data_IF_050051885112
#
_entry.id   IF_050051885112
#
_cell.length_a   1.000
_cell.length_b   1.000
_cell.length_c   1.000
_cell.angle_alpha   90.00
_cell.angle_beta   90.00
_cell.angle_gamma   90.00
#
_symmetry.space_group_name_H-M   'P 1'
#
loop_
_entity.id
_entity.type
_entity.pdbx_description
1 polymer ?
#
# COMPACT_ATOMS: atom_id res chain seq x y z
N UNK A 1 -24.12 4.94 18.11
CA UNK A 1 -23.76 4.59 17.05
C UNK A 1 -22.54 3.83 16.99
N UNK A 2 -22.34 2.82 15.76
CA UNK A 2 -20.58 2.38 16.02
C UNK A 2 -19.92 3.86 15.78
N UNK A 3 -18.56 3.77 15.75
CA UNK A 3 -17.67 4.84 15.76
C UNK A 3 -16.28 4.46 14.36
N UNK A 4 -16.79 4.91 13.04
CA UNK A 4 -15.35 4.45 12.37
C UNK A 4 -14.31 5.28 11.86
N UNK A 5 -13.27 5.20 12.13
CA UNK A 5 -12.20 6.18 11.81
C UNK A 5 -11.89 5.85 10.54
N UNK A 6 -11.78 6.64 9.32
CA UNK A 6 -11.22 6.00 7.39
C UNK A 6 -10.09 6.72 7.70
N UNK A 7 -8.89 6.62 7.79
CA UNK A 7 -7.62 7.17 7.34
C UNK A 7 -7.22 6.71 6.06
N UNK A 8 -6.70 7.76 5.43
CA UNK A 8 -6.45 7.74 3.72
C UNK A 8 -5.07 8.52 3.43
N UNK A 9 -4.61 7.96 2.53
CA UNK A 9 -3.61 9.05 1.73
C UNK A 9 -3.44 8.05 0.35
N UNK A 10 -3.60 9.23 -0.63
CA UNK A 10 -3.88 9.15 -1.66
C UNK A 10 -3.43 10.31 -2.54
N UNK A 11 -2.25 10.04 -3.74
CA UNK A 11 -1.73 10.93 -4.80
C UNK A 11 -2.43 11.32 -5.69
N UNK A 12 -3.37 10.38 -6.62
CA UNK A 12 -3.71 10.00 -7.68
C UNK A 12 -5.18 10.16 -7.15
N UNK A 13 -5.51 10.30 -6.53
CA UNK A 13 -7.14 9.96 -6.08
C UNK A 13 -7.73 8.50 -6.60
N UNK A 14 -7.20 7.81 -6.93
CA UNK A 14 -7.41 6.31 -6.83
C UNK A 14 -7.92 5.02 -5.85
N UNK A 15 -6.64 5.34 -4.82
CA UNK A 15 -7.08 4.93 -3.80
C UNK A 15 -8.28 5.44 -2.79
N UNK A 16 -8.38 6.79 -2.56
CA UNK A 16 -9.73 7.36 -2.48
C UNK A 16 -11.18 6.96 -2.80
N UNK A 17 -10.99 6.84 -3.98
CA UNK A 17 -12.21 5.95 -4.90
C UNK A 17 -12.58 4.79 -4.15
N UNK A 18 -11.45 3.76 -4.02
CA UNK A 18 -11.48 2.41 -3.68
C UNK A 18 -11.73 2.65 -2.14
N UNK A 19 -11.16 3.57 -1.40
CA UNK A 19 -11.67 3.92 0.23
C UNK A 19 -13.22 4.07 0.13
N UNK A 20 -13.59 4.99 -0.20
CA UNK A 20 -15.11 5.88 -0.84
C UNK A 20 -16.44 4.40 -0.99
N UNK A 21 -15.57 3.69 -2.30
CA UNK A 21 -16.12 2.32 -2.10
C UNK A 21 -16.75 1.34 -1.22
N UNK A 22 -14.90 1.27 -0.71
CA UNK A 22 -15.36 -0.14 0.27
C UNK A 22 -16.22 0.62 1.33
N UNK A 23 -16.09 1.97 1.71
CA UNK A 23 -17.02 2.59 3.16
C UNK A 23 -18.35 3.18 2.41
N UNK A 24 -18.51 3.14 0.91
CA UNK A 24 -20.55 3.39 0.91
C UNK A 24 -21.63 2.76 1.36
N UNK A 25 -21.05 1.41 1.59
CA UNK A 25 -22.52 0.42 2.52
C UNK A 25 -22.23 0.87 3.96
N UNK A 26 -21.65 1.51 4.67
CA UNK A 26 -21.42 1.83 6.04
C UNK A 26 -22.04 3.00 6.39
N UNK A 27 -21.93 4.06 5.30
CA UNK A 27 -22.88 5.56 5.29
C UNK A 27 -24.33 5.55 5.43
N UNK A 28 -24.94 6.32 6.96
CA UNK A 28 -26.09 6.23 7.41
C UNK A 28 -25.85 5.00 8.15
N UNK A 29 -25.34 3.84 8.38
CA UNK A 29 -25.42 3.00 9.69
C UNK A 29 -24.13 2.90 10.46
N UNK A 30 -23.02 4.00 10.33
CA UNK A 30 -22.16 3.99 11.34
C UNK A 30 -21.86 4.96 11.36
N UNK A 31 -20.64 5.89 12.47
CA UNK A 31 -20.80 7.40 11.92
C UNK A 31 -19.22 7.47 11.48
N UNK A 32 -19.25 7.85 10.85
CA UNK A 32 -18.11 7.91 10.08
C UNK A 32 -16.96 9.23 10.29
N UNK A 33 -15.56 8.56 10.87
CA UNK A 33 -14.63 10.17 11.07
C UNK A 33 -13.76 10.09 9.70
N UNK A 34 -13.82 10.73 8.82
CA UNK A 34 -12.46 10.90 7.54
C UNK A 34 -11.55 11.83 7.89
N UNK A 35 -10.10 11.11 7.88
CA UNK A 35 -9.03 11.46 7.98
C UNK A 35 -8.09 11.21 6.85
N UNK A 36 -8.03 12.19 5.76
CA UNK A 36 -6.92 12.15 4.21
C UNK A 36 -5.98 13.12 5.05
N UNK A 37 -4.82 11.58 5.05
CA UNK A 37 -3.03 12.51 5.80
C UNK A 37 -2.96 13.98 4.58
N UNK A 38 -2.63 14.80 5.12
CA UNK A 38 -1.81 15.76 4.59
C UNK A 38 -0.44 15.77 4.95
N UNK A 39 0.31 15.48 4.42
CA UNK A 39 2.17 15.35 4.29
C UNK A 39 2.35 17.09 4.25
N UNK A 40 3.71 17.52 4.92
CA UNK A 40 4.06 18.94 4.79
C UNK A 40 5.61 19.14 5.04
N UNK A 41 6.50 19.42 3.46
CA UNK A 41 5.65 19.12 2.19
C UNK A 41 4.63 18.61 1.54
N UNK A 42 4.06 18.30 0.43
CA UNK A 42 3.15 17.44 0.01
C UNK A 42 4.00 17.12 -1.02
N UNK A 43 3.54 15.45 -1.57
CA UNK A 43 4.18 15.18 -2.48
C UNK A 43 3.45 14.81 -3.65
N UNK A 44 4.07 15.40 -4.50
CA UNK A 44 3.56 15.86 -5.72
C UNK A 44 3.12 14.89 -6.75
N UNK A 45 1.76 15.23 -7.42
CA UNK A 45 0.91 14.00 -8.20
C UNK A 45 0.78 15.11 -9.76
N UNK A 46 1.08 14.73 -10.73
CA UNK A 46 2.13 14.05 -11.24
C UNK A 46 3.68 14.23 -9.95
N UNK A 47 4.18 13.52 -10.25
CA UNK A 47 5.81 13.19 -9.94
C UNK A 47 6.65 14.16 -11.20
N UNK A 48 7.44 15.48 -11.00
CA UNK A 48 8.27 15.60 -11.07
C UNK A 48 9.61 15.25 -10.94
N UNK A 49 10.41 14.26 -12.04
CA UNK A 49 11.69 14.05 -12.59
C UNK A 49 12.33 13.19 -11.33
N UNK A 50 13.28 13.98 -10.68
CA UNK A 50 14.32 12.96 -9.64
C UNK A 50 13.07 12.88 -8.53
N UNK A 51 11.89 13.56 -8.25
CA UNK A 51 11.38 13.88 -6.86
C UNK A 51 11.20 12.61 -6.26
N UNK A 52 10.54 11.72 -7.64
CA UNK A 52 10.03 10.35 -7.37
C UNK A 52 10.93 9.50 -6.79
N UNK A 53 12.25 9.59 -6.91
CA UNK A 53 13.36 8.61 -6.59
C UNK A 53 13.91 9.14 -5.44
N UNK A 54 13.77 10.67 -5.15
CA UNK A 54 13.87 11.34 -3.85
C UNK A 54 13.48 11.03 -2.82
N UNK A 55 11.66 10.32 -2.70
CA UNK A 55 11.24 9.69 -1.92
C UNK A 55 11.50 8.52 -1.50
N UNK A 56 12.37 7.78 -1.97
CA UNK A 56 12.19 5.84 -2.10
C UNK A 56 13.13 6.08 -0.64
N UNK A 57 14.20 6.63 -0.60
CA UNK A 57 14.90 6.27 0.82
C UNK A 57 14.06 6.40 2.52
N UNK A 58 13.25 7.47 2.34
CA UNK A 58 12.80 7.56 3.64
C UNK A 58 11.20 6.31 3.44
N UNK A 59 10.57 6.22 2.70
CA UNK A 59 9.81 5.29 2.22
C UNK A 59 10.13 4.12 2.79
N UNK A 60 11.46 3.89 1.93
CA UNK A 60 12.27 2.05 2.42
C UNK A 60 12.59 2.15 4.07
N UNK A 61 13.66 3.10 4.26
CA UNK A 61 13.57 2.75 6.12
C UNK A 61 12.45 3.41 6.55
N UNK A 62 11.01 3.78 6.32
CA UNK A 62 10.32 4.50 7.09
C UNK A 62 10.53 5.64 7.88
N UNK A 63 11.57 6.43 7.32
CA UNK A 63 11.68 7.25 8.31
C UNK A 63 10.26 8.74 8.26
N UNK A 64 10.06 8.82 9.07
CA UNK A 64 8.49 9.68 9.07
C UNK A 64 8.97 11.19 8.71
N UNK A 65 8.06 11.78 8.03
CA UNK A 65 7.99 13.18 7.90
C UNK A 65 7.42 14.46 8.58
N UNK A 66 6.59 15.24 8.55
CA UNK A 66 5.88 16.15 9.14
C UNK A 66 4.16 15.72 8.04
N UNK A 67 3.62 15.37 8.79
CA UNK A 67 1.64 16.03 8.60
C UNK A 67 1.56 16.95 8.98
N UNK A 68 0.12 17.62 8.44
CA UNK A 68 -0.72 18.76 8.92
C UNK A 68 -1.48 17.57 10.35
N UNK A 69 -1.77 18.77 11.17
CA UNK A 69 -3.03 18.53 12.51
C UNK A 69 -3.58 17.45 12.04
N UNK A 70 -3.85 16.49 12.69
CA UNK A 70 -5.20 15.49 12.39
C UNK A 70 -6.38 16.49 12.99
N UNK A 71 -7.55 16.08 12.13
CA UNK A 71 -8.84 16.31 12.73
C UNK A 71 -9.83 15.39 13.88
N UNK A 72 -9.40 14.21 13.81
CA UNK A 72 -9.57 13.32 14.88
C UNK A 72 -9.71 13.96 16.03
N UNK A 73 -10.40 13.79 16.72
CA UNK A 73 -9.74 13.82 18.27
C UNK A 73 -9.20 12.29 18.67
N UNK A 74 -7.51 12.34 19.51
CA UNK A 74 -7.08 11.22 19.92
C UNK A 74 -7.63 10.87 20.91
N UNK A 75 -8.48 11.61 21.64
CA UNK A 75 -9.02 10.50 22.90
C UNK A 75 -10.65 10.01 22.72
N UNK A 76 -10.93 10.07 21.64
CA UNK A 76 -12.07 9.58 21.28
C UNK A 76 -12.08 7.96 20.67
N UNK A 77 -13.07 6.90 21.58
CA UNK A 77 -13.19 6.19 21.01
C UNK A 77 -13.88 5.27 19.78
N UNK A 78 -13.00 4.53 18.74
CA UNK A 78 -13.67 4.10 17.53
C UNK A 78 -13.57 2.69 17.74
N UNK A 79 -14.51 1.92 17.06
CA UNK A 79 -14.89 0.91 16.94
C UNK A 79 -14.30 0.31 15.98
N UNK A 80 -13.64 0.76 15.06
CA UNK A 80 -12.82 0.06 14.00
C UNK A 80 -11.92 1.14 13.15
N UNK A 81 -10.96 1.50 12.92
CA UNK A 81 -9.89 1.65 12.10
C UNK A 81 -9.81 1.05 10.36
N UNK A 82 -9.94 2.30 9.55
CA UNK A 82 -9.81 1.52 8.32
C UNK A 82 -8.92 2.46 7.34
N UNK A 83 -7.39 2.14 7.39
CA UNK A 83 -6.47 2.22 6.88
C UNK A 83 -5.97 2.29 5.51
N UNK A 84 -6.58 3.21 4.77
CA UNK A 84 -6.48 3.02 3.21
C UNK A 84 -4.79 3.76 2.87
N UNK A 85 -3.93 3.28 1.92
CA UNK A 85 -2.90 3.64 1.38
C UNK A 85 -2.25 2.91 -0.10
N UNK A 86 -1.26 3.83 -0.82
CA UNK A 86 -0.59 3.57 -1.88
C UNK A 86 0.65 2.43 -1.61
N UNK A 87 1.03 1.78 -2.44
CA UNK A 87 2.79 1.30 -2.39
C UNK A 87 3.52 2.12 -3.04
N UNK A 88 4.35 2.11 -1.66
CA UNK A 88 5.76 3.07 -2.45
C UNK A 88 7.23 2.25 -2.62
N UNK A 89 7.60 2.17 -3.59
CA UNK A 89 8.74 1.25 -3.28
C UNK A 89 8.88 0.12 -2.84
N UNK A 90 8.47 -1.05 -2.80
CA UNK A 90 7.82 -1.89 -1.87
C UNK A 90 7.30 -1.80 -0.31
N UNK A 91 7.18 -0.66 -0.23
CA UNK A 91 6.83 -0.09 1.71
C UNK A 91 6.05 0.68 1.97
N UNK A 92 5.59 1.17 3.00
CA UNK A 92 4.67 2.15 3.32
C UNK A 92 4.91 3.61 2.87
N UNK A 93 4.21 4.31 1.94
CA UNK A 93 4.40 5.73 1.90
C UNK A 93 4.42 6.44 3.13
N UNK A 94 5.36 7.75 3.14
CA UNK A 94 6.13 8.45 4.05
C UNK A 94 4.91 8.75 5.04
N UNK A 95 4.04 9.34 4.55
CA UNK A 95 2.62 10.05 5.20
C UNK A 95 2.21 9.11 6.21
N UNK A 96 2.02 7.85 5.99
CA UNK A 96 0.92 6.16 6.64
C UNK A 96 2.18 5.87 7.91
N UNK A 97 2.93 6.02 6.90
CA UNK A 97 4.54 5.80 8.33
C UNK A 97 4.34 6.60 9.48
N UNK A 98 4.38 7.60 8.88
CA UNK A 98 4.22 9.40 9.91
C UNK A 98 2.95 9.64 11.16
N UNK A 99 1.97 8.85 10.30
CA UNK A 99 0.56 8.94 10.96
C UNK A 99 0.40 7.44 11.96
N UNK A 100 1.25 6.21 11.89
CA UNK A 100 1.63 5.44 12.08
C UNK A 100 2.29 5.28 13.42
N UNK A 101 3.55 6.36 13.23
CA UNK A 101 4.46 6.66 14.24
C UNK A 101 4.10 7.76 15.16
N UNK A 102 2.80 8.08 15.02
CA UNK A 102 2.64 9.55 15.83
C UNK A 102 2.12 8.96 16.67
N UNK A 103 2.37 9.71 17.97
CA UNK A 103 1.51 9.61 19.37
C UNK A 103 0.35 9.72 19.73
N UNK A 104 -0.34 10.16 18.78
CA UNK A 104 -1.96 10.62 19.19
C UNK A 104 -2.45 9.21 18.27
N UNK A 105 -2.04 8.42 16.98
CA UNK A 105 -2.13 7.45 16.69
C UNK A 105 -2.35 6.03 17.69
N UNK A 106 -1.32 6.25 18.86
CA UNK A 106 -1.11 4.98 19.98
C UNK A 106 -2.41 5.38 20.81
N UNK A 107 -2.66 6.20 20.76
CA UNK A 107 -3.96 6.37 21.90
C UNK A 107 -5.23 5.79 21.21
N UNK A 108 -5.37 5.80 20.04
CA UNK A 108 -7.18 5.59 19.22
C UNK A 108 -6.51 4.13 18.63
N UNK A 109 -5.52 3.95 18.39
CA UNK A 109 -5.59 2.32 17.99
C UNK A 109 -5.27 1.32 18.84
N UNK A 110 -5.00 1.42 20.14
CA UNK A 110 -4.96 0.61 21.28
C UNK A 110 -5.90 0.05 21.35
N UNK A 111 -5.84 -1.61 21.25
CA UNK A 111 -6.70 -2.57 21.27
C UNK A 111 -8.31 -2.25 20.49
N UNK A 112 -8.01 -1.44 19.32
CA UNK A 112 -8.87 -1.44 17.98
C UNK A 112 -8.67 -2.29 17.02
N UNK A 113 -9.71 -2.88 16.40
CA UNK A 113 -9.56 -3.60 15.12
C UNK A 113 -9.56 -2.73 14.07
N UNK A 114 -8.15 -3.01 13.57
CA UNK A 114 -8.07 -1.98 12.25
C UNK A 114 -7.99 -3.41 10.35
N UNK A 115 -8.55 -2.63 9.22
CA UNK A 115 -8.83 -3.08 8.44
C UNK A 115 -7.53 -2.25 7.02
N UNK A 116 -7.15 -2.85 6.70
CA UNK A 116 -6.11 -2.03 6.19
C UNK A 116 -6.83 -2.33 4.09
N UNK A 117 -6.81 -1.27 3.58
CA UNK A 117 -6.96 -0.75 2.01
C UNK A 117 -6.06 -0.52 1.28
N UNK A 118 -5.75 -1.30 0.54
CA UNK A 118 -4.35 -1.20 -0.32
C UNK A 118 -4.96 -1.14 -2.06
N UNK A 119 -4.83 0.09 -2.31
CA UNK A 119 -4.50 0.41 -3.90
C UNK A 119 -2.96 -0.23 -4.75
N UNK A 120 -2.63 -1.05 -5.66
CA UNK A 120 -1.21 -1.15 -5.45
C UNK A 120 -1.20 -1.85 -7.15
N UNK A 121 -0.11 -1.53 -7.64
CA UNK A 121 -0.01 -2.08 -9.27
C UNK A 121 -0.04 -3.38 -8.67
N UNK A 122 0.89 -4.19 -8.25
CA UNK A 122 0.72 -5.25 -7.89
C UNK A 122 2.01 -5.89 -6.77
N UNK A 123 2.64 -5.55 -6.28
CA UNK A 123 3.17 -5.24 -5.27
C UNK A 123 2.99 -4.76 -4.15
N UNK A 124 2.45 -5.40 -3.14
CA UNK A 124 2.12 -5.11 -1.55
C UNK A 124 2.48 -5.41 -0.46
N UNK A 125 3.23 -6.29 -0.71
CA UNK A 125 3.35 -7.75 0.62
C UNK A 125 4.60 -6.73 1.34
N UNK A 126 5.51 -6.54 1.12
CA UNK A 126 6.60 -6.16 2.34
C UNK A 126 5.83 -5.17 2.65
N UNK A 127 5.39 -4.11 1.61
CA UNK A 127 4.40 -3.12 2.83
C UNK A 127 3.53 -3.31 3.48
N UNK A 128 2.57 -3.71 3.48
CA UNK A 128 1.62 -4.52 4.04
C UNK A 128 2.31 -5.09 5.63
N UNK A 129 3.20 -5.64 5.57
CA UNK A 129 3.99 -6.50 6.57
C UNK A 129 4.61 -5.85 7.69
N UNK A 130 5.20 -4.55 6.46
CA UNK A 130 6.06 -3.49 7.70
C UNK A 130 4.69 -2.62 8.41
N UNK A 131 3.40 -2.24 7.89
CA UNK A 131 2.57 -1.52 8.19
C UNK A 131 1.78 -2.51 9.44
N UNK A 132 1.77 -4.18 9.42
CA UNK A 132 1.37 -5.03 10.38
C UNK A 132 2.07 -4.56 12.01
N UNK A 133 3.25 -4.63 11.61
CA UNK A 133 4.52 -4.49 12.79
C UNK A 133 3.93 -3.05 13.32
N UNK A 134 4.33 -1.98 12.25
CA UNK A 134 3.77 -0.60 12.91
C UNK A 134 2.40 -0.76 14.12
N UNK A 135 1.25 -1.22 13.23
CA UNK A 135 -0.70 -1.59 13.71
C UNK A 135 0.00 -2.48 15.31
N UNK A 136 0.68 -3.45 15.07
CA UNK A 136 0.36 -4.01 16.15
C UNK A 136 1.50 -3.32 17.56
N UNK A 137 2.52 -2.45 17.26
CA UNK A 137 3.32 -1.47 18.24
C UNK A 137 2.51 -0.91 18.63
N UNK A 138 1.68 -0.31 17.73
CA UNK A 138 0.43 0.60 18.93
C UNK A 138 -0.81 -0.04 19.05
N UNK A 139 -0.45 -1.19 19.46
CA UNK A 139 -1.81 -1.98 20.62
C UNK A 139 -2.69 -2.35 19.39
N UNK A 140 -2.81 -1.93 18.00
CA UNK A 140 -4.53 -2.24 17.19
C UNK A 140 -3.86 -3.45 16.98
N UNK A 141 -5.09 -4.19 16.70
CA UNK A 141 -5.32 -5.47 16.09
C UNK A 141 -5.65 -5.94 14.70
N UNK A 142 -4.94 -6.09 13.69
CA UNK A 142 -5.47 -6.43 12.23
C UNK A 142 -6.38 -7.51 11.71
N UNK A 143 -7.75 -6.85 11.73
CA UNK A 143 -8.75 -7.86 11.65
C UNK A 143 -9.23 -7.70 10.36
N UNK A 144 -8.85 -7.16 9.05
CA UNK A 144 -8.59 -7.36 7.70
C UNK A 144 -7.69 -6.84 6.92
N UNK A 145 -7.64 -7.23 5.91
CA UNK A 145 -6.82 -6.42 4.44
C UNK A 145 -7.27 -6.83 3.04
N UNK A 146 -7.63 -5.89 2.44
CA UNK A 146 -8.31 -5.32 0.94
C UNK A 146 -6.77 -4.99 -0.12
N UNK A 147 -6.68 -5.75 -0.67
CA UNK A 147 -5.64 -5.45 -1.77
C UNK A 147 -6.30 -5.27 -3.18
N UNK A 148 -6.46 -4.23 -4.16
CA UNK A 148 -6.61 -4.07 -5.18
C UNK A 148 -5.68 -3.65 -5.79
N UNK A 149 -5.25 -4.61 -7.17
CA UNK A 149 -4.05 -4.84 -7.73
C UNK A 149 -4.69 -4.34 -9.26
N UNK A 150 -3.73 -3.74 -10.32
CA UNK A 150 -3.26 -3.62 -11.54
C UNK A 150 -3.30 -4.98 -11.98
N UNK A 151 -4.22 -5.52 -13.10
CA UNK A 151 -4.08 -7.11 -13.34
C UNK A 151 -3.89 -7.32 -14.89
N UNK A 152 -3.67 -6.37 -15.51
CA UNK A 152 -2.44 -6.25 -16.92
C UNK A 152 -1.06 -6.79 -16.85
N UNK A 153 -0.84 -7.30 -18.06
CA UNK A 153 0.22 -7.93 -18.03
C UNK A 153 1.85 -6.61 -17.23
N UNK A 154 2.43 -7.33 -16.44
CA UNK A 154 3.81 -6.75 -15.38
C UNK A 154 4.59 -5.92 -16.62
N UNK A 155 4.92 -5.88 -17.67
CA UNK A 155 6.07 -5.01 -18.29
C UNK A 155 4.96 -3.74 -18.53
N UNK A 156 3.58 -4.34 -19.08
CA UNK A 156 2.92 -3.11 -20.03
C UNK A 156 2.83 -1.92 -18.73
N UNK A 157 1.72 -3.01 -17.28
CA UNK A 157 1.68 -1.80 -16.83
C UNK A 157 2.97 -1.14 -15.91
N UNK A 158 3.65 -1.65 -16.02
CA UNK A 158 5.21 -0.45 -15.07
C UNK A 158 5.16 0.27 -16.43
N UNK A 159 5.02 0.31 -17.57
CA UNK A 159 4.60 1.71 -18.76
C UNK A 159 4.05 2.38 -18.59
N UNK A 160 2.17 2.26 -18.42
CA UNK A 160 1.69 2.66 -18.20
C UNK A 160 1.70 3.42 -16.86
N UNK A 161 2.06 3.31 -15.48
CA UNK A 161 2.17 3.74 -14.39
C UNK A 161 3.05 4.26 -14.42
N UNK A 162 4.34 4.28 -14.94
CA UNK A 162 4.79 5.61 -15.52
C UNK A 162 5.04 6.76 -16.29
N UNK A 163 4.06 6.83 -17.50
CA UNK A 163 3.30 7.71 -17.91
C UNK A 163 2.26 8.11 -16.53
N UNK A 164 1.56 7.64 -16.17
CA UNK A 164 0.35 8.17 -15.28
C UNK A 164 0.80 9.15 -14.45
N UNK A 165 2.11 8.62 -13.39
CA UNK A 165 2.46 8.74 -12.78
C UNK A 165 3.47 10.54 -13.19
N UNK A 166 4.05 10.49 -14.36
CA UNK A 166 4.88 11.44 -14.96
C UNK A 166 3.97 12.65 -15.41
N UNK A 167 2.34 12.50 -15.94
CA UNK A 167 2.16 13.09 -16.39
C UNK A 167 0.35 13.64 -15.77
N UNK A 168 0.00 12.41 -14.85
CA UNK A 168 -1.39 13.09 -14.68
C UNK A 168 -1.87 12.31 -15.65
N UNK A 169 -1.75 11.60 -16.54
CA UNK A 169 -3.05 11.22 -17.38
C UNK A 169 -3.56 10.15 -17.20
N UNK A 170 -4.72 9.39 -16.80
CA UNK A 170 -5.67 8.15 -16.78
C UNK A 170 -6.23 7.76 -18.10
N UNK A 171 -5.69 7.58 -18.95
CA UNK A 171 -6.15 7.59 -20.37
C UNK A 171 -5.13 6.17 -21.00
N UNK A 172 -5.48 5.88 -21.81
CA UNK A 172 -4.19 4.39 -22.64
C UNK A 172 -3.83 5.23 -23.39
N UNK A 173 -2.35 5.17 -22.47
CA UNK A 173 -1.31 5.24 -23.12
C UNK A 173 -0.50 5.05 -25.00
N UNK A 174 -0.68 6.28 -25.52
CA UNK A 174 -0.52 5.91 -27.41
C UNK A 174 -1.46 4.74 -27.74
N UNK A 175 -2.34 4.99 -27.19
CA UNK A 175 -4.02 4.46 -27.31
C UNK A 175 -3.52 3.34 -27.80
N UNK A 176 -2.97 2.38 -27.22
CA UNK A 176 -2.13 0.58 -27.50
C UNK A 176 -2.35 0.33 -26.41
N UNK A 177 -1.83 0.98 -24.77
CA UNK A 177 -1.63 0.85 -23.91
C UNK A 177 -3.17 0.13 -23.41
N UNK A 178 -3.09 -0.31 -22.12
CA UNK A 178 -4.22 -0.33 -20.97
C UNK A 178 -3.79 0.84 -20.17
N UNK A 179 -5.61 1.11 -19.80
CA UNK A 179 -5.53 2.66 -18.66
C UNK A 179 -4.49 1.56 -17.05
N UNK A 180 -3.78 2.83 -17.04
CA UNK A 180 -2.82 2.79 -15.14
C UNK A 180 -3.82 2.41 -14.06
N UNK A 181 -3.35 1.58 -13.55
CA UNK A 181 -3.85 1.09 -12.12
C UNK A 181 -5.19 0.03 -12.24
N UNK A 182 -5.57 0.39 -10.68
CA UNK A 182 -6.83 -0.70 -10.68
C UNK A 182 -8.06 -0.43 -11.60
N UNK A 183 -8.43 -1.35 -12.63
CA UNK A 183 -9.73 -1.14 -13.24
C UNK A 183 -11.02 -0.42 -12.81
N UNK A 184 -11.27 0.48 -13.29
CA UNK A 184 -12.58 1.52 -12.64
C UNK A 184 -13.45 -0.02 -12.35
N UNK A 185 -13.81 -0.89 -12.84
CA UNK A 185 -14.73 -2.51 -12.37
C UNK A 185 -14.44 -2.35 -10.94
N UNK A 186 -13.07 -3.05 -10.65
CA UNK A 186 -12.68 -3.24 -9.95
C UNK A 186 -12.92 -2.26 -8.54
N UNK A 187 -12.85 -1.06 -8.66
CA UNK A 187 -13.05 0.49 -7.91
C UNK A 187 -14.75 0.17 -7.51
N UNK A 188 -15.21 0.13 -8.29
CA UNK A 188 -16.39 0.39 -8.26
C UNK A 188 -17.26 -1.02 -7.58
N UNK A 189 -16.70 -2.11 -7.74
CA UNK A 189 -16.83 -3.82 -7.25
C UNK A 189 -16.11 -3.51 -5.43
N UNK A 190 -15.53 -2.39 -5.18
CA UNK A 190 -15.06 -2.62 -3.91
C UNK A 190 -16.56 -2.84 -2.86
N UNK A 191 -17.28 -1.80 -3.21
CA UNK A 191 -18.77 -1.91 -1.93
C UNK A 191 -18.85 -3.10 -2.07
N UNK A 192 -18.90 -4.58 -2.59
CA UNK A 192 -18.31 -5.97 -2.78
C UNK A 192 -17.86 -6.06 -0.78
N UNK A 193 -17.46 -5.31 -0.21
CA UNK A 193 -16.46 -5.47 0.72
C UNK A 193 -17.21 -5.05 2.10
N UNK A 194 -18.14 -4.24 1.93
CA UNK A 194 -18.56 -3.52 3.20
C UNK A 194 -19.87 -4.02 3.62
N UNK A 195 -20.44 -4.70 3.47
CA UNK A 195 -21.32 -5.53 4.36
C UNK A 195 -20.90 -6.70 5.41
N UNK A 196 -19.70 -7.41 4.57
CA UNK A 196 -18.76 -8.24 5.88
C UNK A 196 -18.14 -7.42 6.57
N UNK A 197 -18.06 -6.08 6.41
CA UNK A 197 -17.44 -5.31 7.32
C UNK A 197 -18.55 -4.80 8.59
N UNK A 198 -19.75 -4.45 7.93
CA UNK A 198 -20.84 -3.53 8.66
C UNK A 198 -21.16 -4.99 9.63
N UNK A 199 -21.24 -6.72 9.06
CA UNK A 199 -21.65 -7.40 10.08
C UNK A 199 -20.65 -7.53 10.97
N UNK A 200 -19.28 -7.40 10.80
CA UNK A 200 -18.49 -7.38 12.11
C UNK A 200 -18.19 -6.67 12.85
N UNK A 201 -18.66 -5.33 12.45
CA UNK A 201 -19.02 -3.88 13.47
C UNK A 201 -20.14 -3.92 14.47
N UNK A 202 -21.62 -4.96 14.06
CA UNK A 202 -22.66 -5.17 14.62
C UNK A 202 -22.48 -5.65 15.55
N UNK A 203 -21.83 -7.32 14.93
CA UNK A 203 -21.50 -8.05 16.43
C UNK A 203 -20.47 -8.15 16.55
N UNK A 204 -19.76 -7.02 16.99
CA UNK A 204 -18.44 -6.81 17.65
C UNK A 204 -17.50 -8.11 17.32
N UNK A 205 -17.75 -8.62 16.41
CA UNK A 205 -16.94 -10.15 16.10
C UNK A 205 -15.93 -9.95 14.56
N UNK A 206 -14.60 -9.53 15.13
CA UNK A 206 -13.85 -9.77 13.65
C UNK A 206 -13.36 -10.89 13.37
N UNK A 207 -13.11 -11.92 14.45
CA UNK A 207 -12.67 -13.40 14.04
C UNK A 207 -12.03 -13.64 12.79
N UNK A 208 -13.74 -13.97 11.95
CA UNK A 208 -13.81 -14.34 10.88
C UNK A 208 -13.81 -12.97 9.32
N UNK A 209 -13.70 -12.27 9.82
CA UNK A 209 -13.63 -11.01 8.88
C UNK A 209 -13.14 -10.94 7.86
N UNK A 210 -11.26 -11.44 7.97
CA UNK A 210 -10.59 -11.87 7.00
C UNK A 210 -11.00 -12.79 5.80
N UNK A 211 -11.99 -14.04 6.78
CA UNK A 211 -11.64 -15.24 5.77
C UNK A 211 -12.82 -14.58 4.82
N UNK A 212 -13.95 -13.76 5.37
CA UNK A 212 -14.94 -13.61 4.18
C UNK A 212 -14.61 -12.68 3.47
N UNK A 213 -13.44 -11.64 3.62
CA UNK A 213 -13.08 -10.91 2.50
C UNK A 213 -11.95 -11.47 1.40
N UNK A 214 -11.84 -12.34 1.49
CA UNK A 214 -10.78 -13.61 1.23
C UNK A 214 -11.91 -13.70 0.14
N UNK A 215 -12.92 -14.47 0.41
CA UNK A 215 -14.06 -15.44 -0.10
C UNK A 215 -14.30 -14.15 -1.61
N UNK A 216 -14.32 -13.11 -0.92
CA UNK A 216 -15.23 -12.32 -2.02
C UNK A 216 -13.51 -11.34 -3.08
N UNK A 217 -12.60 -12.29 -2.75
CA UNK A 217 -11.54 -11.91 -3.61
C UNK A 217 -11.02 -10.64 -3.24
N UNK A 218 -10.95 -10.27 -2.09
CA UNK A 218 -10.14 -9.14 -1.28
C UNK A 218 -8.51 -9.35 -1.52
N UNK A 219 -8.15 -10.42 -1.38
CA UNK A 219 -6.49 -10.18 -1.61
C UNK A 219 -5.86 -11.54 -2.76
N UNK A 220 -5.61 -10.75 -3.88
CA UNK A 220 -5.21 -11.77 -4.81
C UNK A 220 -3.62 -11.81 -5.01
N UNK A 221 -2.94 -12.55 -4.63
CA UNK A 221 -1.71 -12.91 -4.79
C UNK A 221 -1.24 -13.74 -6.17
N UNK A 222 0.23 -13.00 -6.72
CA UNK A 222 0.86 -13.76 -7.73
C UNK A 222 2.53 -14.51 -6.74
N UNK A 223 2.56 -15.79 -7.23
CA UNK A 223 3.87 -16.11 -6.32
C UNK A 223 5.24 -14.84 -6.77
N UNK A 224 5.07 -15.54 -8.22
CA UNK A 224 6.24 -14.72 -9.11
C UNK A 224 6.78 -13.80 -8.37
N UNK A 225 5.44 -12.65 -8.38
CA UNK A 225 5.30 -10.99 -7.73
C UNK A 225 5.63 -10.99 -6.48
N UNK A 226 5.06 -12.07 -5.64
CA UNK A 226 5.42 -12.15 -4.01
C UNK A 226 7.46 -12.39 -4.38
N UNK A 227 7.79 -13.36 -5.09
CA UNK A 227 8.89 -13.60 -4.72
C UNK A 227 10.20 -12.47 -4.59
N UNK A 228 9.65 -11.89 -5.89
CA UNK A 228 10.34 -10.83 -6.55
C UNK A 228 10.32 -9.54 -5.88
N UNK A 229 8.82 -9.02 -5.34
CA UNK A 229 9.28 -8.17 -4.39
C UNK A 229 9.90 -8.10 -3.05
N UNK A 230 9.99 -9.55 -2.38
CA UNK A 230 11.41 -10.13 -1.23
C UNK A 230 12.33 -9.66 -1.41
N UNK A 231 12.60 -10.27 -2.85
CA UNK A 231 13.95 -9.50 -3.29
C UNK A 231 14.86 -8.40 -3.36
N UNK A 232 13.35 -7.70 -4.70
CA UNK A 232 13.43 -6.35 -4.22
C UNK A 232 13.72 -5.35 -3.21
N UNK A 233 12.79 -5.68 -2.14
CA UNK A 233 13.13 -4.88 -0.95
C UNK A 233 14.43 -4.79 -0.78
N UNK A 234 15.23 -6.17 -0.51
CA UNK A 234 16.26 -6.26 0.21
C UNK A 234 17.51 -5.33 -0.46
N UNK A 235 17.15 -5.10 -2.00
CA UNK A 235 18.29 -4.85 -2.47
C UNK A 235 17.83 -2.99 -1.99
N UNK A 236 16.46 -2.94 -2.11
CA UNK A 236 15.95 -1.14 -2.06
C UNK A 236 16.85 -0.90 -0.84
N UNK A 237 16.46 -1.82 0.33
CA UNK A 237 17.17 -1.56 1.81
C UNK A 237 18.70 -0.79 1.60
N UNK A 238 19.24 -2.02 0.67
CA UNK A 238 20.79 -0.95 0.71
C UNK A 238 20.84 -0.20 -0.61
N UNK A 239 20.02 0.54 -1.23
CA UNK A 239 19.99 1.46 -1.79
C UNK A 239 19.54 2.36 -1.19
N UNK A 240 18.38 2.47 -0.42
CA UNK A 240 17.98 3.40 0.63
C UNK A 240 19.24 4.14 1.68
N UNK A 241 19.84 2.74 2.21
CA UNK A 241 20.97 3.02 3.61
C UNK A 241 22.19 4.42 2.25
N UNK A 242 22.75 3.28 1.09
CA UNK A 242 23.44 4.04 0.39
C UNK A 242 23.27 6.20 0.01
N UNK A 243 22.13 5.85 -0.59
CA UNK A 243 21.53 7.01 -0.51
C UNK A 243 21.69 7.79 0.71
N UNK A 244 20.79 8.02 1.77
CA UNK A 244 20.80 8.61 2.51
C UNK A 244 21.79 9.03 3.56
N UNK A 245 23.39 7.83 3.29
CA UNK A 245 24.57 8.83 3.74
C UNK A 245 24.72 10.26 2.59
N UNK A 246 24.21 10.18 2.11
CA UNK A 246 24.58 11.80 1.69
C UNK A 246 23.48 12.52 2.11
N UNK A 247 22.82 12.92 2.89
CA UNK A 247 21.63 14.00 3.48
C UNK A 247 20.49 12.91 3.37
N UNK A 248 19.59 14.13 3.92
CA UNK A 248 17.92 13.68 3.89
C UNK A 248 17.18 14.33 2.69
N UNK A 249 15.94 14.19 2.74
CA UNK A 249 15.12 14.16 1.39
C UNK A 249 15.47 16.01 0.86
N UNK A 250 15.44 16.17 0.06
CA UNK A 250 15.64 17.61 -1.04
C UNK A 250 17.57 17.28 -0.75
N UNK A 251 18.13 16.86 -0.34
CA UNK A 251 19.72 17.52 -0.30
C UNK A 251 20.28 17.05 -1.40
N UNK A 252 20.69 18.35 -2.06
CA UNK A 252 21.40 18.16 -3.42
C UNK A 252 22.52 17.24 -3.66
N UNK A 253 23.19 17.01 -2.38
CA UNK A 253 24.75 16.10 -2.49
C UNK A 253 23.72 14.88 -2.85
N UNK A 254 22.89 14.26 -2.70
CA UNK A 254 22.56 12.94 -2.88
C UNK A 254 21.83 12.44 -4.52
N UNK A 255 21.89 13.91 -5.55
CA UNK A 255 21.21 13.74 -6.56
C UNK A 255 22.07 12.36 -7.66
N UNK A 256 23.22 12.59 -7.58
CA UNK A 256 24.16 11.72 -8.42
C UNK A 256 23.54 10.04 -7.83
N UNK A 257 23.41 9.67 -6.45
CA UNK A 257 23.13 8.11 -6.27
C UNK A 257 22.13 8.30 -6.91
N UNK A 258 20.53 9.29 -6.69
CA UNK A 258 19.47 9.06 -7.31
C UNK A 258 19.30 8.68 -8.78
N UNK A 259 20.51 9.38 -9.18
CA UNK A 259 20.27 8.99 -10.36
C UNK A 259 20.63 8.18 -10.89
N UNK A 260 21.91 7.52 -10.26
CA UNK A 260 22.25 6.23 -10.68
C UNK A 260 21.11 4.74 -10.33
N UNK A 261 20.61 5.18 -8.79
CA UNK A 261 19.29 4.39 -8.41
C UNK A 261 18.05 4.41 -9.28
N UNK A 262 17.61 5.55 -10.53
CA UNK A 262 16.94 5.73 -11.29
C UNK A 262 17.58 4.93 -12.52
N UNK A 263 18.91 4.62 -13.50
CA UNK A 263 19.16 3.94 -14.34
C UNK A 263 19.30 2.66 -14.03
N UNK A 264 19.38 2.47 -12.76
CA UNK A 264 19.82 0.68 -11.64
C UNK A 264 18.26 0.10 -11.99
N UNK A 265 17.08 0.83 -11.58
CA UNK A 265 15.93 0.13 -11.47
C UNK A 265 15.75 0.41 -12.49
N UNK A 266 15.66 0.73 -13.57
CA UNK A 266 14.63 0.85 -15.00
C UNK A 266 15.93 -0.14 -16.10
N UNK A 267 16.70 -0.67 -15.60
CA UNK A 267 17.75 -1.41 -16.02
C UNK A 267 16.97 -2.74 -15.35
N UNK A 268 16.69 -3.08 -14.29
CA UNK A 268 16.55 -4.12 -13.51
C UNK A 268 15.33 -4.67 -14.04
N UNK A 269 13.90 -3.29 -14.29
CA UNK A 269 12.48 -3.69 -14.20
C UNK A 269 12.79 -4.23 -16.42
N UNK A 270 13.19 -3.90 -16.97
CA UNK A 270 13.11 -4.07 -18.26
C UNK A 270 13.90 -5.21 -18.99
N UNK A 271 15.53 -4.89 -18.03
CA UNK A 271 16.21 -6.70 -18.52
C UNK A 271 16.23 -7.77 -17.64
N UNK A 272 16.02 -7.33 -16.46
CA UNK A 272 16.72 -8.30 -15.29
C UNK A 272 15.49 -9.00 -14.63
N UNK A 273 14.27 -8.51 -14.61
CA UNK A 273 13.14 -9.08 -14.04
C UNK A 273 12.39 -10.18 -15.06
N UNK A 274 12.85 -10.07 -16.28
CA UNK A 274 12.49 -11.56 -17.47
C UNK A 274 13.03 -12.59 -16.86
N UNK A 275 14.40 -12.73 -16.84
CA UNK A 275 14.90 -13.91 -16.36
C UNK A 275 15.07 -14.26 -14.71
N UNK A 276 14.65 -13.29 -13.83
CA UNK A 276 14.09 -13.94 -12.54
C UNK A 276 12.59 -14.45 -12.44
N UNK A 277 11.94 -13.98 -13.40
CA UNK A 277 10.85 -14.88 -13.58
C UNK A 277 10.99 -16.24 -14.36
N UNK A 278 11.39 -16.61 -15.20
CA UNK A 278 12.12 -17.26 -15.75
C UNK A 278 12.88 -18.52 -14.33
N UNK A 279 13.96 -18.01 -13.38
CA UNK A 279 14.38 -18.66 -12.79
C UNK A 279 12.90 -19.08 -11.76
N UNK A 280 12.53 -18.38 -11.38
CA UNK A 280 11.39 -18.32 -10.69
C UNK A 280 10.65 -19.88 -11.27
N UNK A 281 9.60 -19.90 -12.61
CA UNK A 281 9.08 -20.54 -13.15
C UNK A 281 9.67 -21.80 -13.09
N UNK A 282 11.03 -22.31 -13.35
CA UNK A 282 12.16 -23.30 -13.29
C UNK A 282 12.12 -23.76 -12.08
N UNK A 283 12.11 -23.23 -10.92
CA UNK A 283 12.09 -23.64 -9.39
C UNK A 283 10.69 -23.73 -9.14
N UNK A 284 9.79 -23.37 -9.50
CA UNK A 284 8.41 -23.30 -8.56
C UNK A 284 7.93 -24.81 -8.26
N UNK A 285 7.98 -25.47 -9.11
CA UNK A 285 7.80 -26.91 -8.68
C UNK A 285 8.22 -27.14 -7.26
N UNK A 286 9.80 -27.62 -7.27
CA UNK A 286 10.57 -28.08 -6.12
C UNK A 286 10.29 -27.34 -4.79
N UNK A 287 9.59 -25.86 -5.12
CA UNK A 287 9.71 -25.24 -3.79
C UNK A 287 7.92 -24.91 -3.05
N UNK A 288 6.99 -26.08 -4.25
CA UNK A 288 5.89 -25.29 -4.07
C UNK A 288 5.04 -25.45 -2.59
N UNK A 289 5.06 -26.55 -2.11
CA UNK A 289 4.59 -26.35 -0.87
C UNK A 289 5.03 -25.16 0.20
N UNK A 290 6.01 -24.49 0.30
CA UNK A 290 6.39 -23.46 0.71
C UNK A 290 6.25 -22.26 0.37
N UNK A 291 5.75 -22.53 -0.96
CA UNK A 291 5.63 -20.97 -1.26
C UNK A 291 3.88 -21.09 -1.37
N UNK A 292 3.36 -21.76 -1.54
CA UNK A 292 1.76 -22.25 -0.69
C UNK A 292 1.40 -21.58 0.35
N UNK A 293 2.16 -21.82 1.35
CA UNK A 293 2.53 -21.82 3.33
C UNK A 293 2.60 -20.52 2.92
N UNK A 294 3.28 -19.63 2.47
CA UNK A 294 4.33 -18.29 2.13
C UNK A 294 2.52 -17.55 1.79
N UNK A 295 2.06 -17.61 0.65
CA UNK A 295 0.65 -17.27 0.20
C UNK A 295 -0.41 -17.22 0.91
N UNK A 296 -0.75 -18.63 1.65
CA UNK A 296 -1.77 -18.21 2.85
C UNK A 296 -1.14 -17.02 3.99
N UNK A 297 -0.19 -17.32 4.33
CA UNK A 297 0.56 -16.31 5.50
C UNK A 297 0.17 -15.17 5.03
N UNK A 298 0.45 -14.65 3.76
CA UNK A 298 0.64 -13.40 3.19
C UNK A 298 -1.32 -12.73 2.68
N UNK A 299 -1.86 -13.42 2.40
CA UNK A 299 -3.34 -13.40 2.48
C UNK A 299 -3.85 -13.17 4.10
N UNK A 300 -3.51 -13.64 5.01
CA UNK A 300 -3.49 -13.74 6.36
C UNK A 300 -3.87 -11.96 7.12
N UNK A 301 -3.79 -11.72 7.96
CA UNK A 301 -4.18 -11.01 8.93
C UNK A 301 -3.05 -10.48 10.32
N UNK A 302 -2.35 -12.24 10.40
CA UNK A 302 -1.70 -12.85 11.24
C UNK A 302 -0.03 -11.82 10.74
N UNK A 303 0.45 -11.96 12.32
CA UNK A 303 2.45 -11.70 12.27
C UNK A 303 2.80 -12.38 12.94
N UNK A 304 3.83 -12.70 11.82
CA UNK A 304 5.02 -13.43 12.21
C UNK A 304 6.28 -13.04 13.04
#
# INVERSE_FOLDING_TARGET
MAKVLVVTYSQSGQLDEIVANVVSSLAGRVELVTEPLKPIPDFPFPWKGIDFYDAMPESVEMIPSALAPFKFNPDDHFDLIILGYPVWFLSPPIPITTFLKSKEVAKVMKSTPVITVIGSRNMWVNAQEDIKRMIAGNGGKLVGNISLRDRHNNLASVITIIYWMGTGKKDRYLRVFPKPGVSDKDIKNAKRFGEPILDAIKTKNFNQLQDKLIALNAVELDPNVVSTENKGKKIFKLWSAFILKKGASGNPSRFNRLLMFKYYLLFVIFIVSPFVSLVFYLTYPFFYNRIKLKMKYYQSVSLK
#
